data_IF_475541544963
#
_entry.id   IF_475541544963
#
_cell.length_a   1.000
_cell.length_b   1.000
_cell.length_c   1.000
_cell.angle_alpha   90.00
_cell.angle_beta   90.00
_cell.angle_gamma   90.00
#
_symmetry.space_group_name_H-M   'P 1'
#
loop_
_entity.id
_entity.type
_entity.pdbx_description
1 polymer ?
#
# COMPACT_ATOMS: atom_id res chain seq x y z
N UNK A 1 11.84 4.69 23.16
CA UNK A 1 11.65 4.11 21.65
C UNK A 1 10.26 4.69 21.14
N UNK A 2 10.80 4.72 19.83
CA UNK A 2 8.94 5.20 18.98
C UNK A 2 8.10 6.13 19.52
N UNK A 3 8.15 7.35 19.81
CA UNK A 3 7.70 7.99 20.86
C UNK A 3 7.75 9.66 20.30
N UNK A 4 8.57 10.27 19.40
CA UNK A 4 8.84 11.52 18.59
C UNK A 4 8.21 11.07 17.04
N UNK A 5 8.07 9.87 16.59
CA UNK A 5 8.06 9.76 15.33
C UNK A 5 8.26 7.94 15.22
N UNK A 6 7.03 7.63 13.98
CA UNK A 6 6.82 6.46 13.66
C UNK A 6 8.41 5.96 13.69
N UNK A 7 8.81 5.00 13.99
CA UNK A 7 10.15 4.06 13.08
C UNK A 7 9.82 2.55 13.38
N UNK A 8 8.65 2.28 13.54
CA UNK A 8 8.52 1.02 13.45
C UNK A 8 7.11 0.92 13.30
N UNK A 9 7.38 -0.06 12.19
CA UNK A 9 6.41 -0.39 10.89
C UNK A 9 5.47 -1.78 10.89
N UNK A 10 4.36 -1.66 11.41
CA UNK A 10 4.00 -3.09 11.24
C UNK A 10 3.20 -2.86 9.88
N UNK A 11 2.67 -4.32 9.28
CA UNK A 11 2.14 -4.96 7.92
C UNK A 11 1.06 -4.97 8.28
N UNK A 12 -0.16 -4.66 8.04
CA UNK A 12 -1.63 -4.32 8.08
C UNK A 12 -1.92 -5.07 6.65
N UNK A 13 -2.63 -5.87 6.60
CA UNK A 13 -2.95 -6.49 5.44
C UNK A 13 -4.60 -6.88 5.22
N UNK A 14 -5.56 -5.86 4.26
CA UNK A 14 -6.70 -5.56 4.39
C UNK A 14 -7.42 -6.38 4.02
N UNK A 15 -7.02 -7.34 3.30
CA UNK A 15 -7.11 -8.85 3.12
C UNK A 15 -7.82 -9.83 4.07
N UNK A 16 -7.49 -9.90 5.50
CA UNK A 16 -7.74 -10.57 6.28
C UNK A 16 -8.98 -9.55 6.44
N UNK A 17 -9.73 -10.17 7.71
CA UNK A 17 -11.19 -10.00 8.64
C UNK A 17 -10.57 -9.32 9.53
N UNK A 18 -9.65 -9.90 10.25
CA UNK A 18 -9.48 -8.86 11.54
C UNK A 18 -8.27 -7.60 11.15
N UNK A 19 -8.48 -7.37 10.15
CA UNK A 19 -7.30 -5.78 9.52
C UNK A 19 -7.86 -4.50 10.16
N UNK A 20 -9.49 -4.83 10.23
CA UNK A 20 -9.94 -3.37 10.83
C UNK A 20 -9.83 -3.18 12.05
N UNK A 21 -9.84 -4.36 13.01
CA UNK A 21 -10.41 -4.64 14.19
C UNK A 21 -8.24 -4.19 14.65
N UNK A 22 -7.89 -4.99 14.03
CA UNK A 22 -6.46 -5.02 14.29
C UNK A 22 -6.01 -3.37 14.82
N UNK A 23 -6.07 -2.80 13.59
CA UNK A 23 -5.55 -1.14 13.26
C UNK A 23 -6.21 -0.73 14.69
N UNK A 24 -7.83 -0.67 15.00
CA UNK A 24 -8.58 0.14 16.03
C UNK A 24 -7.34 -0.25 17.12
N UNK A 25 -7.03 -1.79 17.53
CA UNK A 25 -6.80 -1.74 18.95
C UNK A 25 -5.33 -1.63 19.10
N UNK A 26 -4.50 -1.78 17.93
CA UNK A 26 -3.24 -1.39 17.56
C UNK A 26 -2.94 0.69 18.06
N UNK A 27 -3.78 1.18 17.38
CA UNK A 27 -4.04 2.61 17.67
C UNK A 27 -4.22 2.95 18.92
N UNK A 28 -5.62 2.35 19.81
CA UNK A 28 -5.49 2.20 21.11
C UNK A 28 -4.50 1.86 21.92
N UNK A 29 -3.66 1.14 21.58
CA UNK A 29 -2.61 0.93 22.41
C UNK A 29 -1.51 1.81 22.39
N UNK A 30 -1.23 2.67 21.19
CA UNK A 30 -0.40 3.46 20.95
C UNK A 30 -0.87 4.12 21.75
N UNK A 31 -1.74 5.00 22.00
CA UNK A 31 -2.37 6.21 22.59
C UNK A 31 -1.95 5.58 24.17
N UNK A 32 -2.40 4.30 24.38
CA UNK A 32 -2.04 4.18 26.17
C UNK A 32 -0.79 3.90 26.72
N UNK A 33 0.15 3.17 25.73
CA UNK A 33 1.43 3.17 25.89
C UNK A 33 2.23 4.56 25.40
N UNK A 34 2.09 5.66 25.28
CA UNK A 34 2.26 6.88 24.33
C UNK A 34 3.40 6.19 23.63
N UNK A 35 3.46 5.50 22.39
CA UNK A 35 3.96 5.37 21.19
C UNK A 35 4.12 5.38 20.12
N UNK A 36 4.31 5.95 19.07
CA UNK A 36 3.91 6.46 17.61
C UNK A 36 3.55 5.00 16.95
N UNK A 37 2.11 5.39 16.11
CA UNK A 37 1.58 4.00 15.72
C UNK A 37 2.02 4.02 14.14
N UNK A 38 2.75 3.24 13.65
CA UNK A 38 3.15 2.70 12.30
C UNK A 38 2.73 1.66 11.33
N UNK A 39 2.13 2.42 10.28
CA UNK A 39 1.07 1.24 9.65
C UNK A 39 1.75 1.17 8.12
N UNK A 40 2.04 -0.17 7.56
CA UNK A 40 2.57 -0.51 5.96
C UNK A 40 1.38 -1.06 6.02
N UNK A 41 0.03 -0.13 5.21
CA UNK A 41 -1.14 -1.32 4.98
C UNK A 41 -1.14 -1.36 3.42
N UNK A 42 -0.98 -2.78 3.37
CA UNK A 42 -1.58 -3.54 2.02
C UNK A 42 -2.49 -4.16 1.79
N UNK A 43 -3.12 -4.65 0.48
CA UNK A 43 -3.96 -5.57 0.60
C UNK A 43 -3.67 -6.90 1.11
N UNK A 44 -2.72 -7.46 0.68
CA UNK A 44 -2.29 -8.80 0.85
C UNK A 44 -1.48 -9.89 -0.14
N UNK A 45 -0.59 -10.61 -0.22
CA UNK A 45 -0.05 -11.09 -1.16
C UNK A 45 -0.06 -12.65 -1.51
N UNK A 46 -1.15 -13.42 -0.19
CA UNK A 46 -1.12 -14.51 0.08
C UNK A 46 -2.43 -15.09 0.16
N UNK A 47 -3.67 -14.61 -0.82
CA UNK A 47 -5.02 -14.75 -0.96
C UNK A 47 -5.05 -16.60 -0.97
N UNK A 48 -4.24 -16.86 -2.03
CA UNK A 48 -4.90 -18.32 -2.87
C UNK A 48 -4.42 -19.38 -1.61
N UNK A 49 -2.89 -18.86 -0.87
CA UNK A 49 -2.33 -19.67 0.00
C UNK A 49 -2.71 -19.87 1.11
N UNK A 50 -3.94 -19.17 2.07
CA UNK A 50 -4.54 -18.26 2.78
C UNK A 50 -5.76 -19.48 2.80
N UNK A 51 -6.88 -18.94 1.63
CA UNK A 51 -7.86 -20.00 1.53
C UNK A 51 -7.41 -21.47 1.31
N UNK A 52 -6.37 -21.98 0.39
CA UNK A 52 -6.17 -23.29 0.64
C UNK A 52 -5.55 -24.06 1.83
N UNK A 53 -4.93 -23.12 2.82
CA UNK A 53 -4.58 -23.49 4.00
C UNK A 53 -5.77 -23.81 5.33
N UNK A 54 -7.06 -22.93 5.22
CA UNK A 54 -7.98 -22.95 5.71
C UNK A 54 -9.07 -24.06 5.73
N UNK A 55 -8.84 -24.41 4.23
CA UNK A 55 -9.40 -25.35 3.43
C UNK A 55 -8.89 -26.77 4.26
N UNK A 56 -7.74 -26.85 3.68
CA UNK A 56 -6.98 -28.32 4.89
C UNK A 56 -7.08 -28.55 6.09
N UNK A 57 -6.85 -27.75 6.70
CA UNK A 57 -7.03 -27.38 8.46
C UNK A 57 -8.38 -27.57 8.77
N UNK A 58 -9.36 -27.13 8.03
CA UNK A 58 -10.72 -27.12 9.10
C UNK A 58 -10.90 -25.83 9.55
N UNK A 59 -10.32 -24.64 9.34
CA UNK A 59 -10.53 -23.57 10.33
C UNK A 59 -11.22 -22.29 9.01
N UNK A 60 -12.27 -21.44 9.75
CA UNK A 60 -12.93 -20.27 9.34
C UNK A 60 -11.76 -19.72 8.70
N UNK A 61 -12.13 -19.46 7.28
CA UNK A 61 -11.26 -18.65 6.07
C UNK A 61 -11.25 -17.17 6.67
N UNK A 62 -9.99 -17.01 6.69
CA UNK A 62 -9.87 -15.84 7.60
C UNK A 62 -9.75 -14.22 6.78
N UNK A 63 -9.84 -14.38 5.02
CA UNK A 63 -9.73 -13.61 4.57
C UNK A 63 -11.58 -12.94 4.07
N UNK A 64 -11.03 -11.96 2.83
CA UNK A 64 -12.48 -11.12 3.10
C UNK A 64 -13.18 -11.99 2.24
N UNK A 65 -14.28 -11.77 2.04
CA UNK A 65 -15.03 -13.14 0.96
C UNK A 65 -14.69 -12.45 -0.42
N UNK A 66 -14.83 -11.45 -1.19
CA UNK A 66 -14.80 -10.92 -2.28
C UNK A 66 -13.60 -9.61 -2.26
N UNK A 67 -13.09 -9.61 -3.54
CA UNK A 67 -12.21 -8.57 -4.29
C UNK A 67 -12.48 -7.19 -3.36
N UNK A 68 -14.03 -7.03 -4.35
CA UNK A 68 -14.60 -5.86 -3.39
C UNK A 68 -14.71 -5.64 -2.04
N UNK A 69 -14.82 -6.58 -1.14
CA UNK A 69 -14.85 -6.63 0.07
C UNK A 69 -13.43 -6.28 0.86
N UNK A 70 -12.58 -7.03 0.38
CA UNK A 70 -10.59 -6.76 0.44
C UNK A 70 -10.87 -4.72 0.18
N UNK A 71 -10.94 -4.65 -1.64
CA UNK A 71 -10.84 -3.23 -1.66
C UNK A 71 -11.83 -1.94 -0.32
N UNK A 72 -13.09 -2.23 0.00
CA UNK A 72 -13.82 -1.77 0.82
C UNK A 72 -13.12 -2.08 2.40
N UNK A 73 -12.64 -3.03 2.73
CA UNK A 73 -11.56 -3.09 4.29
C UNK A 73 -10.42 -2.20 3.97
N UNK A 74 -9.30 -2.08 2.78
CA UNK A 74 -8.54 -1.57 2.43
C UNK A 74 -9.15 0.24 2.79
N UNK A 75 -9.96 0.54 1.53
CA UNK A 75 -10.88 1.70 2.30
C UNK A 75 -11.12 2.62 3.45
N UNK A 76 -11.63 1.50 4.13
CA UNK A 76 -11.79 1.88 5.81
C UNK A 76 -10.37 2.03 6.58
N UNK A 77 -9.35 1.19 6.35
CA UNK A 77 -8.44 1.09 7.01
C UNK A 77 -7.47 2.66 6.82
N UNK A 78 -7.57 3.20 5.93
CA UNK A 78 -6.45 3.88 5.40
C UNK A 78 -7.05 4.75 5.61
N UNK A 79 -8.89 5.02 5.87
CA UNK A 79 -9.63 6.51 6.05
C UNK A 79 -9.32 6.09 7.76
N UNK A 80 -9.56 5.62 8.65
CA UNK A 80 -9.57 5.50 10.08
C UNK A 80 -7.79 5.98 10.47
N UNK A 81 -7.39 5.19 9.56
CA UNK A 81 -5.84 5.91 9.86
C UNK A 81 -5.10 7.57 10.09
N UNK A 82 -5.98 8.02 8.65
CA UNK A 82 -5.74 9.48 8.27
C UNK A 82 -6.15 10.27 9.02
N UNK A 83 -7.45 9.62 9.81
CA UNK A 83 -8.01 10.51 10.55
C UNK A 83 -7.64 10.24 12.12
N UNK A 84 -6.77 9.33 12.39
CA UNK A 84 -6.01 9.54 13.62
C UNK A 84 -4.63 10.33 13.23
N UNK A 85 -4.17 10.37 12.22
CA UNK A 85 -3.12 11.70 11.93
C UNK A 85 -3.53 12.82 12.13
N UNK A 86 -4.92 13.16 11.20
CA UNK A 86 -5.64 14.50 11.63
C UNK A 86 -5.74 14.55 13.25
N UNK A 87 -5.71 13.98 13.89
CA UNK A 87 -6.32 14.22 15.25
C UNK A 87 -4.90 14.28 16.35
N UNK A 88 -3.86 14.40 15.79
CA UNK A 88 -2.45 14.61 16.20
C UNK A 88 -1.86 13.57 16.94
N UNK A 89 -2.06 12.33 16.86
CA UNK A 89 -1.72 11.47 17.66
C UNK A 89 -0.15 11.50 17.54
N UNK A 90 0.25 11.45 16.15
CA UNK A 90 1.49 11.16 15.84
C UNK A 90 1.66 10.29 15.15
N UNK A 91 0.64 9.45 14.29
CA UNK A 91 0.07 7.61 13.84
C UNK A 91 1.08 8.68 12.78
N UNK A 92 1.48 7.16 11.77
CA UNK A 92 2.17 7.32 10.35
C UNK A 92 1.51 6.04 9.70
N UNK A 93 1.46 5.94 8.37
CA UNK A 93 1.15 5.22 7.34
C UNK A 93 1.91 5.56 6.21
N UNK A 94 2.17 4.18 5.35
CA UNK A 94 2.81 3.35 4.40
C UNK A 94 1.32 3.05 3.75
N UNK A 95 0.90 3.58 2.42
CA UNK A 95 -0.53 3.01 1.73
C UNK A 95 0.32 2.67 0.76
N UNK A 96 0.49 1.25 0.55
CA UNK A 96 1.17 0.55 -0.19
C UNK A 96 0.34 -0.05 -1.22
N UNK A 97 0.10 0.77 -2.41
CA UNK A 97 -0.89 0.75 -3.34
C UNK A 97 -0.04 0.96 -5.01
N UNK A 98 -0.73 0.08 -5.99
CA UNK A 98 -0.13 0.28 -7.62
C UNK A 98 -1.79 0.66 -8.28
N UNK A 99 -3.34 0.80 -7.50
CA UNK A 99 -4.04 1.23 -7.93
C UNK A 99 -4.18 2.42 -7.95
N UNK A 100 -4.31 3.05 -8.96
CA UNK A 100 -4.47 4.78 -9.09
C UNK A 100 -5.52 5.08 -8.35
N UNK A 101 -6.86 4.83 -8.12
CA UNK A 101 -8.07 4.99 -7.94
C UNK A 101 -7.92 5.46 -6.53
N UNK A 102 -7.10 3.95 -6.24
CA UNK A 102 -7.19 4.24 -4.12
C UNK A 102 -5.95 5.21 -3.79
N UNK A 103 -4.83 5.65 -4.60
CA UNK A 103 -4.12 6.83 -4.75
C UNK A 103 -4.62 8.18 -4.34
N UNK A 104 -5.85 7.97 -5.76
CA UNK A 104 -5.97 9.11 -5.70
C UNK A 104 -7.13 9.47 -4.82
N UNK A 105 -7.75 8.33 -4.05
CA UNK A 105 -8.60 8.57 -3.40
C UNK A 105 -7.93 8.88 -1.65
N UNK A 106 -6.93 8.47 -1.57
CA UNK A 106 -6.16 8.99 -0.34
C UNK A 106 -5.91 9.97 -0.48
N UNK A 107 -4.97 10.73 -1.50
CA UNK A 107 -4.62 12.05 -1.96
C UNK A 107 -6.01 12.74 -1.87
N UNK A 108 -7.17 12.80 -2.10
CA UNK A 108 -8.45 13.31 -2.50
C UNK A 108 -9.04 13.75 -0.52
N UNK A 109 -8.35 12.81 0.10
CA UNK A 109 -8.55 12.34 1.64
C UNK A 109 -7.71 13.29 2.99
N UNK A 110 -6.46 13.34 1.86
CA UNK A 110 -5.28 14.12 2.50
C UNK A 110 -5.87 15.58 2.37
N UNK A 111 -6.35 15.98 0.99
CA UNK A 111 -6.22 17.80 1.14
C UNK A 111 -7.66 17.79 1.85
N UNK A 112 -8.53 17.09 1.76
CA UNK A 112 -9.93 17.47 2.66
C UNK A 112 -9.79 17.57 3.81
N UNK A 113 -8.52 16.31 4.71
CA UNK A 113 -8.10 16.63 5.82
C UNK A 113 -6.93 18.12 6.96
N UNK A 114 -6.58 18.10 5.17
CA UNK A 114 -5.21 19.36 5.28
C UNK A 114 -4.28 19.02 6.07
N UNK A 115 -3.52 17.45 5.50
CA UNK A 115 -2.42 16.85 6.00
C UNK A 115 -1.37 17.26 5.18
N UNK A 116 -0.28 17.58 5.64
CA UNK A 116 0.57 18.06 4.69
C UNK A 116 1.03 16.82 3.60
N UNK A 117 1.63 17.29 2.40
CA UNK A 117 2.08 15.95 1.58
C UNK A 117 3.45 15.26 1.35
N UNK A 118 4.11 16.17 1.95
CA UNK A 118 5.56 15.29 2.54
C UNK A 118 6.17 14.68 3.75
N UNK A 119 5.47 15.67 4.55
CA UNK A 119 5.36 15.48 6.59
C UNK A 119 4.51 15.16 7.10
N UNK A 120 3.13 14.89 6.28
CA UNK A 120 1.60 14.95 7.33
C UNK A 120 1.67 13.42 7.67
N UNK A 121 2.58 12.76 7.67
CA UNK A 121 2.88 11.32 8.40
C UNK A 121 2.43 10.18 7.33
N UNK A 122 2.06 10.67 5.82
CA UNK A 122 1.58 9.25 4.95
C UNK A 122 2.83 9.50 4.41
N UNK A 123 2.97 8.57 3.53
CA UNK A 123 3.72 8.22 2.52
C UNK A 123 2.91 6.90 1.66
N UNK A 124 3.30 7.38 0.39
CA UNK A 124 2.31 6.08 -0.41
C UNK A 124 4.32 4.92 -1.00
N UNK A 125 3.92 3.47 -0.87
CA UNK A 125 4.72 2.27 -0.91
C UNK A 125 4.12 1.73 -2.19
N UNK A 126 5.55 1.66 -3.37
CA UNK A 126 5.17 1.08 -4.69
C UNK A 126 6.52 -0.31 -4.64
N UNK A 127 6.47 -1.19 -5.38
CA UNK A 127 7.43 -1.91 -5.89
C UNK A 127 7.74 -1.25 -7.33
N UNK A 128 9.21 -1.32 -7.15
CA UNK A 128 10.09 -1.33 -8.34
C UNK A 128 9.56 -1.70 -9.79
N UNK A 129 9.16 -0.77 -10.58
CA UNK A 129 9.10 -1.60 -12.00
C UNK A 129 7.27 -1.71 -12.44
N UNK A 130 6.74 -1.31 -11.42
CA UNK A 130 5.43 -1.50 -11.47
C UNK A 130 4.59 0.11 -11.56
N UNK A 131 4.00 0.07 -12.33
CA UNK A 131 3.19 2.02 -12.65
C UNK A 131 3.80 2.82 -12.03
N UNK A 132 5.47 2.83 -12.49
CA UNK A 132 6.57 4.09 -11.92
C UNK A 132 5.96 5.84 -12.37
N UNK A 133 4.55 5.34 -13.38
CA UNK A 133 3.88 6.81 -13.79
C UNK A 133 3.32 7.28 -12.47
N UNK A 134 2.55 6.58 -11.43
CA UNK A 134 2.20 6.96 -10.51
C UNK A 134 3.31 7.69 -9.39
N UNK A 135 4.40 6.67 -8.76
CA UNK A 135 5.16 7.05 -8.30
C UNK A 135 5.91 8.50 -8.60
N UNK A 136 6.07 8.86 -9.85
CA UNK A 136 6.73 9.96 -10.70
C UNK A 136 5.77 11.05 -10.14
N UNK A 137 4.44 10.72 -10.95
CA UNK A 137 3.10 11.71 -10.31
C UNK A 137 2.97 12.60 -9.11
N UNK A 138 3.69 11.26 -8.21
CA UNK A 138 2.54 11.37 -6.67
C UNK A 138 4.07 12.58 -5.96
N UNK A 139 5.59 12.49 -6.38
CA UNK A 139 6.53 12.66 -6.12
C UNK A 139 7.03 14.12 -6.99
N UNK A 140 6.67 14.42 -7.95
CA UNK A 140 6.21 15.73 -8.30
C UNK A 140 4.98 16.86 -7.84
N UNK A 141 4.13 16.23 -7.15
CA UNK A 141 3.28 16.66 -6.76
C UNK A 141 3.59 17.03 -5.30
N UNK A 142 4.61 16.06 -4.81
CA UNK A 142 5.30 16.88 -3.68
C UNK A 142 5.21 15.82 -2.33
N UNK A 143 4.10 14.90 -2.52
CA UNK A 143 4.06 13.89 -1.58
C UNK A 143 5.75 12.66 -1.18
N UNK A 144 5.28 12.21 0.06
CA UNK A 144 6.21 11.24 0.19
C UNK A 144 6.21 9.61 -0.81
N UNK A 145 7.01 9.61 -1.38
CA UNK A 145 7.07 7.92 -1.76
C UNK A 145 8.59 7.30 -1.89
N UNK A 146 7.61 5.95 -1.91
CA UNK A 146 8.78 4.84 -1.52
C UNK A 146 9.02 3.90 -2.25
N UNK A 147 9.98 3.55 -2.75
CA UNK A 147 10.20 2.33 -4.01
C UNK A 147 10.91 0.71 -2.95
N UNK A 148 9.98 -0.17 -2.63
CA UNK A 148 10.30 -1.09 -2.62
C UNK A 148 11.42 -2.22 -3.56
N UNK A 149 12.52 -2.32 -3.67
CA UNK A 149 13.45 -2.62 -4.47
C UNK A 149 14.04 -4.00 -3.64
N UNK A 150 13.50 -5.29 -4.25
CA UNK A 150 14.18 -6.27 -3.71
C UNK A 150 15.36 -6.32 -4.71
N UNK A 151 16.50 -6.94 -3.13
CA UNK A 151 18.05 -6.42 -4.07
C UNK A 151 18.96 -7.97 -3.77
N UNK A 152 19.75 -8.96 -4.44
CA UNK A 152 20.80 -9.54 -4.37
C UNK A 152 20.65 -10.62 -4.97
N UNK A 153 21.25 -11.75 -4.80
CA UNK A 153 21.42 -12.37 -5.92
C UNK A 153 20.59 -13.32 -6.20
N UNK A 154 20.30 -13.68 -7.98
CA UNK A 154 19.16 -14.02 -8.72
C UNK A 154 18.46 -15.18 -7.75
N UNK A 155 19.41 -15.96 -7.60
CA UNK A 155 18.63 -17.20 -7.15
C UNK A 155 17.88 -16.97 -5.65
N UNK A 156 17.79 -16.04 -4.74
CA UNK A 156 17.76 -15.42 -3.58
C UNK A 156 16.31 -14.65 -3.79
N UNK A 157 16.46 -13.98 -5.21
CA UNK A 157 15.29 -12.87 -5.48
C UNK A 157 14.59 -13.76 -6.33
N UNK A 158 14.26 -14.97 -6.34
CA UNK A 158 13.95 -15.85 -7.71
C UNK A 158 12.08 -16.26 -7.06
N UNK A 159 11.81 -16.47 -5.73
CA UNK A 159 10.79 -17.02 -5.35
C UNK A 159 9.86 -15.61 -5.20
N UNK A 160 11.10 -14.15 -4.84
CA UNK A 160 10.08 -13.11 -4.86
C UNK A 160 9.27 -12.55 -6.30
N UNK A 161 10.22 -12.69 -7.39
CA UNK A 161 10.14 -12.26 -8.65
C UNK A 161 8.40 -13.11 -9.30
N UNK A 162 8.79 -14.46 -8.79
CA UNK A 162 7.80 -15.90 -9.30
C UNK A 162 6.39 -15.29 -8.63
N UNK A 163 6.17 -14.79 -7.16
CA UNK A 163 5.41 -14.50 -6.44
C UNK A 163 4.35 -12.92 -7.00
N UNK A 164 5.56 -11.93 -7.73
CA UNK A 164 5.23 -10.85 -8.57
C UNK A 164 4.51 -11.44 -9.93
N UNK A 165 5.24 -12.16 -10.08
CA UNK A 165 4.50 -12.41 -12.08
C UNK A 165 3.15 -13.39 -11.41
N UNK A 166 2.84 -13.93 -10.80
CA UNK A 166 1.29 -14.73 -10.23
C UNK A 166 0.84 -13.22 -10.21
N UNK A 167 1.10 -12.97 -8.66
CA UNK A 167 0.36 -11.44 -8.49
C UNK A 167 -0.35 -10.93 -10.00
N UNK A 168 0.86 -10.36 -10.68
CA UNK A 168 0.77 -9.34 -11.61
C UNK A 168 -0.40 -10.08 -13.19
N UNK A 169 -0.43 -11.07 -13.08
CA UNK A 169 -1.07 -12.60 -13.90
C UNK A 169 -2.58 -11.58 -13.72
N UNK A 170 -3.38 -11.30 -12.50
CA UNK A 170 -4.80 -10.62 -12.53
C UNK A 170 -4.49 -8.91 -12.57
N UNK A 171 -3.25 -8.44 -12.74
CA UNK A 171 -2.95 -7.15 -13.23
C UNK A 171 -2.73 -6.31 -14.43
N UNK A 172 -2.65 -7.14 -15.49
CA UNK A 172 -1.98 -7.19 -16.99
C UNK A 172 -2.92 -6.07 -17.27
N UNK A 173 -3.83 -5.41 -17.24
CA UNK A 173 -4.60 -4.30 -17.31
C UNK A 173 -3.59 -3.08 -17.42
N UNK A 174 -2.77 -3.10 -15.66
CA UNK A 174 -2.20 -1.64 -15.82
C UNK A 174 -0.53 -1.73 -16.52
N UNK A 175 0.00 -2.93 -17.14
CA UNK A 175 0.96 -3.27 -17.81
C UNK A 175 1.48 -2.50 -18.96
N UNK A 176 -0.08 -3.22 -19.45
CA UNK A 176 -0.61 -2.98 -21.12
C UNK A 176 -0.79 -0.99 -20.80
N UNK A 177 -1.31 -0.67 -19.94
CA UNK A 177 -1.45 0.82 -20.07
C UNK A 177 -0.08 1.81 -19.90
N UNK A 178 0.90 1.23 -19.02
CA UNK A 178 2.19 1.57 -19.12
C UNK A 178 3.07 1.68 -20.48
N UNK A 179 2.89 0.52 -21.07
CA UNK A 179 3.36 0.20 -22.18
C UNK A 179 3.13 1.36 -23.34
N UNK A 180 1.53 1.51 -23.06
CA UNK A 180 1.12 2.59 -23.99
C UNK A 180 1.65 3.75 -23.95
N UNK A 181 1.37 4.32 -22.70
CA UNK A 181 1.99 5.46 -22.57
C UNK A 181 3.36 5.55 -22.53
N UNK A 182 4.60 5.15 -22.21
CA UNK A 182 5.93 4.53 -22.94
C UNK A 182 5.86 4.61 -24.21
N UNK A 183 4.91 4.18 -25.22
CA UNK A 183 4.80 4.37 -26.52
C UNK A 183 4.86 5.74 -26.91
N UNK A 184 3.81 6.67 -26.31
CA UNK A 184 2.84 7.42 -26.65
C UNK A 184 4.44 8.62 -26.44
N UNK A 185 4.72 8.27 -25.28
CA UNK A 185 6.17 9.71 -24.61
C UNK A 185 7.78 9.23 -26.25
N UNK A 186 7.57 7.88 -26.16
CA UNK A 186 8.11 8.14 -27.39
C UNK A 186 8.10 8.58 -29.12
N UNK A 187 6.58 8.57 -29.07
CA UNK A 187 6.32 8.74 -29.98
C UNK A 187 5.90 11.11 -30.13
N UNK A 188 5.81 11.04 -28.66
CA UNK A 188 6.11 12.58 -28.26
C UNK A 188 7.35 13.33 -28.69
N UNK A 189 7.94 12.80 -28.15
CA UNK A 189 9.75 13.05 -28.12
C UNK A 189 10.00 12.74 -29.98
N UNK A 190 10.56 14.07 -30.66
CA UNK A 190 10.68 13.82 -31.81
C UNK A 190 12.03 13.81 -31.52
N UNK A 191 12.81 12.26 -31.91
CA UNK A 191 14.12 11.80 -32.00
C UNK A 191 15.07 13.44 -32.51
N UNK A 192 15.81 14.39 -31.77
CA UNK A 192 16.46 15.41 -32.61
C UNK A 192 16.33 15.86 -33.91
N UNK A 193 15.31 16.59 -34.10
CA UNK A 193 15.53 17.52 -34.79
C UNK A 193 15.87 18.92 -34.19
#
# INVERSE_FOLDING_TARGET
FNTERAVVYNTYQAYLRDAGPRIALDLERSRRRNFKFGAKLVRGAYMVQERKRAKELGYRDPIQPTLAATHASYNRAWKTILNEIKSGSGAEVMVATHNERSVRGVVDRMEQLGIERGNGGVAFGQLLGMCDHVSLSLGHAGYAVYKYVPYGPIKDVMPYLVRRAEENSGMLTSAGNEMRMRADELRRRPLFG
#
